data_IF_795050250250
#
_entry.id   IF_795050250250
#
_cell.length_a   1.000
_cell.length_b   1.000
_cell.length_c   1.000
_cell.angle_alpha   90.00
_cell.angle_beta   90.00
_cell.angle_gamma   90.00
#
_symmetry.space_group_name_H-M   'P 1'
#
loop_
_entity.id
_entity.type
_entity.pdbx_description
1 polymer ?
#
# COMPACT_ATOMS: atom_id res chain seq x y z
N UNK A 1 39.44 11.55 -15.84
CA UNK A 1 38.54 11.27 -16.49
C UNK A 1 37.70 12.58 -15.36
N UNK A 2 37.21 13.36 -15.59
CA UNK A 2 36.56 14.38 -14.19
C UNK A 2 35.37 13.56 -14.01
N UNK A 3 35.34 13.32 -12.46
CA UNK A 3 33.93 12.72 -12.18
C UNK A 3 32.58 13.23 -11.93
N UNK A 4 32.98 15.40 -12.27
CA UNK A 4 31.57 16.23 -11.38
C UNK A 4 31.14 16.94 -12.60
N UNK A 5 30.15 16.35 -13.75
CA UNK A 5 29.40 16.69 -13.96
C UNK A 5 28.10 16.17 -14.33
N UNK A 6 27.60 16.26 -13.31
CA UNK A 6 25.57 15.78 -12.55
C UNK A 6 25.08 16.55 -13.90
N UNK A 7 24.36 16.50 -14.61
CA UNK A 7 23.96 17.22 -15.80
C UNK A 7 22.87 17.83 -15.08
N UNK A 8 22.76 19.66 -15.07
CA UNK A 8 22.19 20.62 -14.72
C UNK A 8 20.57 20.91 -15.43
N UNK A 9 19.64 20.63 -14.84
CA UNK A 9 18.49 20.55 -15.77
C UNK A 9 17.27 21.79 -15.39
N UNK A 10 16.74 22.23 -15.88
CA UNK A 10 15.69 23.20 -15.48
C UNK A 10 14.06 22.57 -16.19
N UNK A 11 13.65 22.39 -15.13
CA UNK A 11 11.99 21.77 -15.26
C UNK A 11 10.89 22.46 -14.57
N UNK A 12 9.74 21.96 -14.98
CA UNK A 12 8.59 22.21 -14.04
C UNK A 12 8.20 21.09 -13.14
N UNK A 13 7.88 21.40 -11.78
CA UNK A 13 7.77 20.81 -10.42
C UNK A 13 6.61 20.50 -10.44
N UNK A 14 6.08 19.34 -10.20
CA UNK A 14 4.86 18.63 -9.56
C UNK A 14 4.56 18.59 -8.78
N UNK A 15 4.28 19.21 -7.46
CA UNK A 15 3.78 18.82 -6.36
C UNK A 15 2.78 17.44 -6.28
N UNK A 16 3.17 16.14 -5.45
CA UNK A 16 2.48 15.46 -4.86
C UNK A 16 1.98 15.29 -3.46
N UNK A 17 0.85 14.76 -3.23
CA UNK A 17 0.50 14.71 -2.23
C UNK A 17 0.56 12.94 -2.13
N UNK A 18 0.96 12.75 -0.38
CA UNK A 18 0.75 11.34 0.09
C UNK A 18 1.35 10.43 -1.26
N UNK A 19 2.32 10.15 -2.27
CA UNK A 19 2.79 9.80 -3.32
C UNK A 19 4.47 9.94 -3.19
N UNK A 20 4.94 9.06 -3.42
CA UNK A 20 6.30 9.50 -3.69
C UNK A 20 6.40 8.58 -5.43
N UNK A 21 7.21 9.05 -6.51
CA UNK A 21 7.22 7.70 -7.84
C UNK A 21 8.70 7.68 -7.44
N UNK A 22 8.82 6.18 -7.81
CA UNK A 22 10.09 5.94 -8.18
C UNK A 22 10.67 5.70 -9.52
N UNK A 23 11.83 5.62 -10.04
CA UNK A 23 12.39 5.58 -11.39
C UNK A 23 11.76 3.87 -11.87
N UNK A 24 11.37 4.02 -12.87
CA UNK A 24 10.67 2.97 -14.03
C UNK A 24 9.23 2.53 -13.21
N UNK A 25 8.49 3.62 -12.29
CA UNK A 25 7.52 3.20 -11.75
C UNK A 25 6.39 3.93 -13.01
N UNK A 26 5.20 3.28 -12.99
CA UNK A 26 4.16 4.06 -13.82
C UNK A 26 3.03 3.94 -13.41
N UNK A 27 2.36 5.33 -12.88
CA UNK A 27 1.61 5.37 -12.04
C UNK A 27 0.49 6.48 -12.70
N UNK A 28 -1.28 6.27 -12.84
CA UNK A 28 -2.06 7.56 -13.13
C UNK A 28 -1.99 8.35 -11.77
N UNK A 29 -1.67 9.69 -12.02
CA UNK A 29 -1.78 11.30 -10.99
C UNK A 29 -3.39 11.63 -11.81
N UNK A 30 -3.90 12.16 -10.90
CA UNK A 30 -5.44 13.34 -11.07
C UNK A 30 -5.41 14.62 -10.42
N UNK A 31 -5.01 15.25 -11.39
CA UNK A 31 -5.25 16.63 -11.03
C UNK A 31 -5.93 17.95 -11.43
N UNK A 32 -6.22 18.45 -10.54
CA UNK A 32 -7.33 19.52 -10.06
C UNK A 32 -6.84 20.89 -10.11
N UNK A 33 -5.59 20.78 -9.13
CA UNK A 33 -5.08 22.50 -9.17
C UNK A 33 -5.24 23.20 -10.31
N UNK A 34 -5.04 23.98 -10.77
CA UNK A 34 -4.79 25.13 -11.73
C UNK A 34 -3.29 25.45 -12.25
N UNK A 35 -3.06 25.57 -10.93
CA UNK A 35 -1.06 25.69 -11.04
C UNK A 35 -0.59 24.33 -11.48
N UNK A 36 -0.83 23.40 -10.66
CA UNK A 36 -0.84 21.78 -11.68
C UNK A 36 -1.19 21.55 -13.01
N UNK A 37 -2.34 22.12 -13.25
CA UNK A 37 -2.30 22.03 -14.70
C UNK A 37 -1.66 22.83 -15.70
N UNK A 38 -1.26 23.81 -15.45
CA UNK A 38 -0.32 24.55 -15.80
C UNK A 38 0.90 24.20 -15.51
N UNK A 39 1.37 23.28 -14.79
CA UNK A 39 2.72 23.07 -14.87
C UNK A 39 3.08 21.68 -16.20
N UNK A 40 1.36 20.76 -16.23
CA UNK A 40 1.71 19.62 -17.18
C UNK A 40 1.36 20.36 -18.54
N UNK A 41 0.93 21.93 -18.43
CA UNK A 41 0.76 22.27 -20.02
C UNK A 41 2.67 22.77 -20.00
N UNK A 42 3.03 23.06 -19.24
CA UNK A 42 4.44 23.76 -19.99
C UNK A 42 5.38 22.36 -19.76
N UNK A 43 5.00 20.94 -19.13
CA UNK A 43 5.95 20.40 -19.30
C UNK A 43 5.74 19.40 -20.80
N UNK A 44 4.55 19.48 -21.44
CA UNK A 44 4.63 19.14 -22.56
C UNK A 44 5.33 19.56 -23.88
N UNK A 45 5.25 20.90 -23.92
CA UNK A 45 6.04 21.58 -24.51
C UNK A 45 7.28 21.98 -24.72
N UNK A 46 7.83 21.31 -23.59
CA UNK A 46 9.81 21.02 -22.95
C UNK A 46 10.01 19.69 -22.63
N UNK A 47 9.77 18.74 -23.61
CA UNK A 47 10.39 17.33 -24.33
C UNK A 47 9.61 16.83 -23.06
N UNK A 48 8.45 17.08 -22.53
CA UNK A 48 7.51 16.17 -22.06
C UNK A 48 7.84 15.48 -20.41
N UNK A 49 8.95 16.48 -19.65
CA UNK A 49 9.13 15.78 -18.52
C UNK A 49 8.78 16.59 -17.58
N UNK A 50 8.74 16.00 -16.86
CA UNK A 50 8.01 17.02 -15.14
C UNK A 50 8.92 16.22 -13.88
N UNK A 51 9.11 17.07 -13.16
CA UNK A 51 9.85 16.72 -11.65
C UNK A 51 8.89 16.44 -10.66
N UNK A 52 8.83 15.19 -10.36
CA UNK A 52 7.24 14.74 -9.26
C UNK A 52 8.22 15.23 -7.81
N UNK A 53 7.72 15.73 -6.94
CA UNK A 53 8.08 16.05 -5.76
C UNK A 53 7.18 15.55 -4.54
N UNK A 54 6.75 15.33 -3.71
CA UNK A 54 6.30 15.05 -2.40
C UNK A 54 5.79 16.42 -2.03
N UNK A 55 4.92 16.49 -1.21
CA UNK A 55 5.05 17.22 -0.07
C UNK A 55 5.41 16.88 1.02
N UNK A 56 5.58 17.42 2.15
CA UNK A 56 6.09 17.58 3.50
C UNK A 56 4.73 16.76 4.45
N UNK A 57 4.15 18.00 3.89
CA UNK A 57 2.31 17.75 4.60
C UNK A 57 1.25 17.60 3.46
N UNK A 58 0.54 16.34 3.42
CA UNK A 58 -0.30 16.40 2.53
C UNK A 58 -1.82 16.97 2.61
N UNK A 59 -2.12 17.74 4.08
CA UNK A 59 -2.67 18.89 4.18
C UNK A 59 -2.85 20.17 3.59
N UNK A 60 -1.57 20.37 3.01
CA UNK A 60 -1.59 21.74 2.73
C UNK A 60 -2.06 21.62 1.09
N UNK A 61 -2.79 22.46 1.25
CA UNK A 61 -3.70 22.88 -0.43
C UNK A 61 -2.76 24.39 -1.13
N UNK A 62 -2.43 24.83 -0.56
CA UNK A 62 -1.23 25.81 -1.45
C UNK A 62 -0.04 25.26 -1.05
N UNK A 63 1.43 24.38 -1.44
CA UNK A 63 2.13 24.42 -0.75
C UNK A 63 2.96 25.42 -0.78
N UNK A 64 3.72 26.18 -0.47
CA UNK A 64 4.93 26.96 -0.39
C UNK A 64 6.02 25.77 -0.97
N UNK A 65 7.25 27.07 -1.44
CA UNK A 65 8.58 26.49 -1.58
C UNK A 65 9.03 25.65 -1.07
N UNK A 66 9.41 25.77 0.85
CA UNK A 66 9.52 24.98 1.71
C UNK A 66 8.85 23.87 2.23
N UNK A 67 7.62 23.68 1.65
CA UNK A 67 6.78 22.59 1.89
C UNK A 67 7.15 21.22 1.51
N UNK A 68 8.04 21.38 0.23
CA UNK A 68 8.70 20.48 -0.42
C UNK A 68 9.78 19.28 0.29
N UNK A 69 10.24 18.28 -0.53
CA UNK A 69 11.34 17.79 -0.82
C UNK A 69 12.03 18.07 -1.47
N UNK A 70 13.57 17.70 -1.00
CA UNK A 70 15.04 18.26 -1.90
C UNK A 70 15.05 17.17 -2.99
N UNK A 71 14.66 16.25 -2.64
CA UNK A 71 14.81 15.12 -4.25
C UNK A 71 13.45 14.73 -4.98
N UNK A 72 13.26 14.53 -6.05
CA UNK A 72 12.18 13.90 -6.39
C UNK A 72 12.82 13.15 -7.70
N UNK A 73 11.73 12.76 -8.51
CA UNK A 73 11.81 11.98 -9.56
C UNK A 73 11.54 12.71 -10.92
N UNK A 74 12.57 12.72 -11.62
CA UNK A 74 12.00 13.30 -13.03
C UNK A 74 11.56 12.05 -13.68
N UNK A 75 10.36 12.55 -14.55
CA UNK A 75 9.36 11.58 -14.68
C UNK A 75 9.19 11.96 -16.42
N UNK A 76 8.28 11.12 -17.45
CA UNK A 76 8.06 11.47 -18.82
C UNK A 76 6.33 11.64 -18.19
N UNK A 77 5.83 12.20 -19.03
CA UNK A 77 4.52 12.33 -19.28
C UNK A 77 4.11 11.52 -20.76
N UNK A 78 3.55 10.01 -20.14
CA UNK A 78 3.20 9.46 -21.40
C UNK A 78 2.00 9.48 -21.77
N UNK A 79 0.62 9.39 -21.04
CA UNK A 79 -0.58 10.07 -21.52
C UNK A 79 -1.02 11.59 -20.73
N UNK A 80 -1.76 12.02 -21.24
CA UNK A 80 -3.07 12.79 -20.46
C UNK A 80 -4.54 13.31 -21.53
N UNK A 81 -5.04 13.07 -20.48
CA UNK A 81 -6.46 13.41 -20.56
C UNK A 81 -7.15 14.25 -19.59
N UNK A 82 -7.96 14.83 -20.30
CA UNK A 82 -9.04 16.17 -19.58
C UNK A 82 -10.25 15.64 -19.55
N UNK A 83 -10.35 15.45 -18.38
CA UNK A 83 -11.91 14.63 -17.43
C UNK A 83 -12.97 15.68 -17.78
N UNK A 84 -14.75 15.51 -18.08
CA UNK A 84 -15.49 16.24 -18.03
C UNK A 84 -15.71 17.57 -16.89
N UNK A 85 -15.24 16.81 -16.16
CA UNK A 85 -14.81 17.71 -14.70
C UNK A 85 -13.77 18.67 -14.33
N UNK A 86 -13.19 18.39 -15.51
CA UNK A 86 -12.56 19.77 -15.45
C UNK A 86 -11.12 19.16 -14.95
N UNK A 87 -11.07 17.86 -14.32
CA UNK A 87 -9.82 18.01 -13.56
C UNK A 87 -8.69 17.12 -14.51
N UNK A 88 -7.50 16.65 -14.92
CA UNK A 88 -6.80 16.41 -15.68
C UNK A 88 -6.34 14.75 -15.08
N UNK A 89 -6.30 13.56 -16.11
CA UNK A 89 -5.30 12.36 -15.76
C UNK A 89 -4.47 12.31 -16.41
N UNK A 90 -3.41 12.15 -15.78
CA UNK A 90 -2.16 12.03 -16.23
C UNK A 90 -1.67 10.60 -16.07
N UNK A 91 -1.06 9.90 -17.43
CA UNK A 91 -0.31 8.43 -17.01
C UNK A 91 1.36 9.02 -16.66
N UNK A 92 2.64 8.82 -15.84
CA UNK A 92 3.55 9.55 -15.83
C UNK A 92 4.91 7.60 -15.40
N UNK A 93 5.30 8.11 -16.17
CA UNK A 93 6.82 6.97 -16.09
C UNK A 93 7.88 7.51 -15.19
N UNK A 94 8.23 6.81 -13.61
CA UNK A 94 9.41 7.56 -13.17
C UNK A 94 10.85 7.73 -14.04
N UNK A 95 11.58 8.17 -14.35
CA UNK A 95 12.65 7.97 -15.10
C UNK A 95 14.04 8.12 -14.35
N UNK A 96 14.48 8.95 -13.43
CA UNK A 96 15.40 9.10 -12.56
C UNK A 96 15.61 10.19 -11.49
N UNK A 97 15.92 10.00 -10.65
CA UNK A 97 16.19 10.49 -9.32
C UNK A 97 17.01 12.02 -9.20
N UNK A 98 16.48 13.49 -9.31
CA UNK A 98 16.91 14.74 -9.00
C UNK A 98 17.18 15.16 -8.19
N UNK A 99 18.24 16.23 -7.09
CA UNK A 99 18.08 16.75 -6.24
C UNK A 99 17.70 18.16 -6.83
N UNK A 100 16.77 18.86 -5.98
CA UNK A 100 16.85 20.51 -6.22
C UNK A 100 17.89 21.13 -5.49
N UNK A 101 18.37 21.87 -6.51
CA UNK A 101 19.57 23.01 -6.22
C UNK A 101 18.59 24.43 -5.88
N UNK A 102 17.74 24.68 -6.15
CA UNK A 102 16.72 25.44 -6.42
C UNK A 102 15.38 25.99 -6.71
N UNK A 103 14.68 26.09 -6.10
CA UNK A 103 13.19 26.18 -6.55
C UNK A 103 12.42 27.49 -6.30
N UNK A 104 11.77 27.66 -7.55
CA UNK A 104 11.31 29.23 -7.67
C UNK A 104 9.49 28.75 -7.78
N UNK A 105 8.42 29.54 -7.29
CA UNK A 105 6.82 30.05 -7.72
C UNK A 105 7.39 30.97 -8.41
N UNK A 106 6.56 30.86 -10.02
CA UNK A 106 6.67 32.05 -10.94
C UNK A 106 4.93 32.41 -11.01
N UNK A 107 4.60 32.23 -9.82
CA UNK A 107 3.31 32.35 -9.80
C UNK A 107 1.72 31.35 -10.81
N UNK A 108 2.59 30.87 -11.73
CA UNK A 108 1.78 30.19 -12.48
C UNK A 108 1.98 28.11 -12.46
N UNK A 109 3.43 27.99 -12.23
CA UNK A 109 3.87 26.82 -11.66
C UNK A 109 5.61 26.98 -10.92
N UNK A 110 5.50 25.60 -10.47
CA UNK A 110 7.08 25.57 -9.56
C UNK A 110 7.61 25.28 -10.56
N UNK A 111 9.15 26.03 -10.80
CA UNK A 111 10.20 25.55 -11.63
C UNK A 111 11.36 25.20 -10.44
N UNK A 112 12.46 24.29 -10.70
CA UNK A 112 13.35 23.86 -10.31
C UNK A 112 14.65 23.94 -10.93
N UNK A 113 15.79 24.24 -10.29
CA UNK A 113 17.18 23.90 -10.86
C UNK A 113 17.27 22.21 -10.70
N UNK A 114 17.59 21.51 -11.26
CA UNK A 114 17.57 20.18 -10.58
C UNK A 114 19.19 19.30 -11.08
N UNK A 115 19.40 18.61 -10.47
CA UNK A 115 20.81 17.34 -10.66
C UNK A 115 20.50 16.10 -10.89
N UNK A 116 20.67 15.80 -11.61
CA UNK A 116 20.06 13.81 -11.83
C UNK A 116 21.49 13.71 -10.11
N UNK A 117 20.62 12.67 -9.60
CA UNK A 117 21.63 11.36 -8.79
C UNK A 117 22.03 10.46 -9.64
N UNK A 118 23.06 10.17 -9.29
CA UNK A 118 23.94 8.89 -10.09
C UNK A 118 23.71 7.66 -8.52
N UNK A 119 23.73 6.67 -8.94
CA UNK A 119 23.86 5.65 -7.76
C UNK A 119 25.27 4.84 -8.08
N UNK A 120 26.02 5.14 -7.16
CA UNK A 120 27.32 4.53 -7.51
C UNK A 120 27.38 2.99 -7.63
N UNK A 121 28.24 2.60 -8.31
CA UNK A 121 28.95 1.30 -8.29
C UNK A 121 29.44 0.88 -7.18
N UNK A 122 29.24 -0.41 -6.52
CA UNK A 122 29.48 -0.90 -5.82
C UNK A 122 30.39 -2.63 -5.93
N UNK A 123 31.17 -3.31 -5.01
CA UNK A 123 31.38 -4.19 -5.24
C UNK A 123 30.30 -5.18 -5.82
N UNK A 124 30.33 -5.98 -6.72
CA UNK A 124 29.51 -7.10 -7.76
C UNK A 124 29.22 -8.02 -6.35
N UNK A 125 30.28 -8.49 -5.06
CA UNK A 125 29.95 -9.51 -4.87
C UNK A 125 29.01 -9.93 -3.39
N UNK A 126 28.80 -8.55 -2.43
CA UNK A 126 28.19 -8.52 -1.60
C UNK A 126 26.89 -8.34 -2.24
N UNK A 127 26.86 -6.97 -3.29
CA UNK A 127 25.16 -6.66 -4.34
C UNK A 127 24.66 -8.25 -4.12
N UNK A 128 25.26 -8.61 -5.26
CA UNK A 128 24.50 -10.25 -5.36
C UNK A 128 23.65 -11.24 -4.47
N UNK A 129 24.30 -11.04 -3.03
CA UNK A 129 23.63 -11.79 -2.07
C UNK A 129 23.07 -11.02 -1.62
N UNK A 130 22.56 -9.70 -1.37
CA UNK A 130 21.95 -8.45 -0.98
C UNK A 130 20.65 -9.27 -1.65
N UNK A 131 20.94 -8.94 -3.69
CA UNK A 131 19.62 -8.78 -4.42
C UNK A 131 18.95 -10.22 -3.50
N UNK A 132 19.65 -11.31 -4.12
CA UNK A 132 18.80 -12.81 -3.61
C UNK A 132 18.45 -12.43 -2.64
N UNK A 133 18.87 -11.92 -1.26
CA UNK A 133 18.14 -12.27 -0.25
C UNK A 133 16.71 -11.08 -0.25
N UNK A 134 16.92 -10.37 -0.71
CA UNK A 134 15.54 -9.18 -1.08
C UNK A 134 14.58 -9.86 -1.94
N UNK A 135 14.95 -10.43 -3.14
CA UNK A 135 13.98 -11.20 -3.87
C UNK A 135 13.19 -12.41 -3.09
N UNK A 136 13.89 -13.01 -2.11
CA UNK A 136 13.18 -14.30 -1.38
C UNK A 136 12.48 -13.68 -0.32
N UNK A 137 12.96 -12.56 0.35
CA UNK A 137 12.25 -11.93 1.06
C UNK A 137 11.03 -11.30 0.70
N UNK A 138 10.70 -10.39 -0.68
CA UNK A 138 10.10 -10.15 -0.91
C UNK A 138 8.80 -11.09 -1.31
N UNK A 139 9.42 -12.56 -2.20
CA UNK A 139 8.67 -13.03 -2.47
C UNK A 139 7.87 -14.21 -0.60
N UNK A 140 8.46 -14.12 0.05
CA UNK A 140 7.82 -14.32 1.29
C UNK A 140 6.57 -13.23 1.53
N UNK A 141 7.15 -12.10 1.64
CA UNK A 141 6.02 -10.94 1.87
C UNK A 141 5.00 -11.13 1.00
N UNK A 142 5.10 -11.32 -0.45
CA UNK A 142 3.60 -11.53 -1.33
C UNK A 142 2.96 -12.32 -1.26
N UNK A 143 3.29 -13.58 -0.69
CA UNK A 143 2.49 -15.14 0.10
C UNK A 143 1.53 -14.43 1.23
N UNK A 144 2.05 -13.42 1.98
CA UNK A 144 1.21 -12.86 3.18
C UNK A 144 0.04 -11.86 2.84
N UNK A 145 0.61 -11.21 1.70
CA UNK A 145 0.13 -9.78 0.65
C UNK A 145 -0.94 -9.97 -0.45
N UNK A 146 -2.18 -10.72 0.09
CA UNK A 146 -2.51 -11.39 -1.30
C UNK A 146 -3.33 -9.76 -2.68
N UNK A 147 -2.66 -8.83 -1.52
CA UNK A 147 -2.91 -7.76 -3.10
C UNK A 147 -2.20 -7.39 -4.04
N UNK A 148 -1.05 -7.76 -3.96
CA UNK A 148 -0.20 -8.00 -4.92
C UNK A 148 -0.15 -8.86 -5.75
N UNK A 149 -0.12 -8.83 -7.22
CA UNK A 149 -0.43 -9.90 -8.37
C UNK A 149 1.42 -10.51 -8.19
N UNK A 150 1.08 -11.82 -7.91
CA UNK A 150 2.24 -12.84 -8.32
C UNK A 150 2.70 -12.65 -9.68
N UNK A 151 2.56 -12.15 -10.49
CA UNK A 151 3.29 -11.54 -12.17
C UNK A 151 4.12 -10.61 -11.19
N UNK A 152 3.84 -9.81 -10.66
CA UNK A 152 5.43 -8.82 -9.92
C UNK A 152 6.27 -9.41 -9.59
N UNK A 153 5.94 -10.44 -8.86
CA UNK A 153 7.22 -10.99 -8.79
C UNK A 153 8.69 -11.98 -9.91
N UNK A 154 7.52 -12.28 -10.70
CA UNK A 154 8.09 -12.97 -12.25
C UNK A 154 8.58 -11.61 -13.37
N UNK A 155 8.30 -10.66 -13.02
CA UNK A 155 8.83 -9.34 -13.04
C UNK A 155 10.49 -8.81 -12.67
N UNK A 156 10.31 -9.28 -10.92
CA UNK A 156 11.02 -8.34 -10.63
C UNK A 156 12.16 -9.52 -10.17
N UNK A 157 12.27 -11.02 -10.85
CA UNK A 157 13.28 -11.87 -10.97
C UNK A 157 13.61 -11.79 -12.13
N UNK A 158 13.55 -11.31 -13.45
CA UNK A 158 14.19 -10.38 -14.94
C UNK A 158 14.85 -9.24 -14.34
N UNK A 159 15.13 -8.63 -13.36
CA UNK A 159 15.52 -7.32 -13.12
C UNK A 159 17.19 -7.36 -12.84
N UNK A 160 18.22 -7.03 -13.47
CA UNK A 160 19.09 -7.72 -13.28
C UNK A 160 20.07 -6.48 -12.75
N UNK A 161 19.35 -5.00 -12.57
CA UNK A 161 19.72 -4.10 -11.69
C UNK A 161 19.11 -3.62 -10.23
N UNK A 162 19.95 -3.66 -9.46
CA UNK A 162 19.88 -4.00 -7.70
C UNK A 162 19.03 -2.59 -7.68
N UNK A 163 19.16 -1.41 -8.51
CA UNK A 163 18.64 -0.04 -8.37
C UNK A 163 17.23 -0.32 -8.41
N UNK A 164 16.87 -0.33 -9.89
CA UNK A 164 15.73 -1.12 -10.27
C UNK A 164 14.74 -1.90 -9.15
N UNK A 165 15.56 -3.01 -8.66
CA UNK A 165 14.75 -3.91 -8.03
C UNK A 165 14.43 -3.08 -6.57
N UNK A 166 15.50 -2.54 -6.28
CA UNK A 166 14.75 -1.57 -4.91
C UNK A 166 13.79 -0.33 -4.83
N UNK A 167 13.91 0.12 -6.13
CA UNK A 167 12.96 0.99 -6.54
C UNK A 167 11.46 0.20 -7.04
N UNK A 168 11.33 -0.73 -7.35
CA UNK A 168 10.28 -1.79 -7.88
C UNK A 168 9.38 -2.37 -6.03
N UNK A 169 10.78 -2.76 -5.79
CA UNK A 169 10.25 -3.21 -4.13
C UNK A 169 9.30 -1.65 -3.35
N UNK A 170 9.96 -0.96 -3.41
CA UNK A 170 9.50 0.10 -2.72
C UNK A 170 7.79 0.54 -3.14
N UNK A 171 7.80 0.71 -4.26
CA UNK A 171 6.76 0.93 -5.25
C UNK A 171 5.68 -0.22 -4.67
N UNK A 172 5.84 -1.29 -4.45
CA UNK A 172 4.88 -2.56 -4.31
C UNK A 172 4.28 -2.74 -2.78
N UNK A 173 5.40 -1.45 -1.56
CA UNK A 173 5.23 -1.66 -0.31
C UNK A 173 4.37 -0.80 0.29
N UNK A 174 3.57 -0.93 1.56
CA UNK A 174 2.53 0.38 1.96
C UNK A 174 3.08 1.04 3.06
N UNK A 175 4.22 1.77 2.31
CA UNK A 175 5.38 2.47 3.45
C UNK A 175 4.23 3.61 3.77
N UNK A 176 5.16 4.14 4.81
CA UNK A 176 4.46 5.93 5.07
C UNK A 176 5.22 6.77 4.48
N UNK A 177 4.91 7.99 4.02
CA UNK A 177 5.36 8.87 3.32
C UNK A 177 6.82 9.25 3.09
N UNK A 178 6.99 9.20 4.87
CA UNK A 178 8.61 9.68 5.42
C UNK A 178 9.18 8.59 5.09
N UNK A 179 8.69 7.45 5.31
CA UNK A 179 9.32 6.03 4.60
C UNK A 179 9.97 6.04 3.27
N UNK A 180 8.98 6.20 2.41
CA UNK A 180 9.24 6.31 0.86
C UNK A 180 10.33 7.54 0.55
N UNK A 181 10.10 8.64 1.27
CA UNK A 181 11.20 9.74 0.73
C UNK A 181 12.45 9.17 1.40
N UNK A 182 12.21 8.73 2.25
CA UNK A 182 13.87 8.11 2.63
C UNK A 182 14.41 7.58 1.84
N UNK A 183 13.80 6.01 0.99
CA UNK A 183 14.09 5.07 0.00
C UNK A 183 14.27 5.82 -1.32
N UNK A 184 13.74 7.10 -1.34
CA UNK A 184 14.11 7.44 -2.80
C UNK A 184 15.76 8.72 -2.60
N UNK A 185 15.73 9.20 -1.09
CA UNK A 185 16.92 10.14 -0.89
C UNK A 185 18.25 9.30 -0.78
N UNK A 186 17.77 7.77 -0.29
CA UNK A 186 19.18 7.15 -0.30
C UNK A 186 19.98 6.55 -1.67
N UNK A 187 21.15 7.49 -2.01
CA UNK A 187 21.80 7.36 -3.34
C UNK A 187 22.37 5.84 -3.22
N UNK A 188 22.93 5.20 -1.81
CA UNK A 188 23.53 3.76 -1.45
C UNK A 188 22.12 3.06 -2.02
N UNK A 189 22.50 2.53 -3.04
CA UNK A 189 21.63 0.73 -3.05
C UNK A 189 21.69 0.06 -2.23
N UNK A 190 22.85 -0.29 -1.51
CA UNK A 190 22.66 -1.70 -0.54
C UNK A 190 22.02 -0.84 0.60
N UNK A 191 22.53 0.25 1.33
CA UNK A 191 21.49 0.49 2.53
C UNK A 191 20.12 0.83 1.79
N UNK A 192 19.85 1.15 0.52
CA UNK A 192 18.47 0.72 0.70
C UNK A 192 17.47 -0.05 0.40
N UNK A 193 18.21 -1.16 -0.42
CA UNK A 193 18.18 -2.99 -0.17
C UNK A 193 17.51 -3.47 1.13
N UNK A 194 18.85 -3.06 2.40
CA UNK A 194 19.01 -3.43 3.43
C UNK A 194 17.91 -2.27 4.43
N UNK A 195 17.57 -1.16 4.21
CA UNK A 195 16.41 -1.17 4.63
C UNK A 195 15.10 -1.41 4.20
N UNK A 196 14.44 -1.81 2.98
CA UNK A 196 13.40 -1.99 2.50
C UNK A 196 13.41 -3.67 3.16
N UNK A 197 14.30 -4.26 3.14
CA UNK A 197 14.39 -5.86 3.88
C UNK A 197 13.75 -5.84 5.21
N UNK A 198 14.86 -4.47 6.45
CA UNK A 198 13.85 -4.23 7.66
C UNK A 198 12.47 -4.35 7.34
N UNK A 199 11.85 -3.27 6.59
CA UNK A 199 10.69 -2.89 6.44
C UNK A 199 9.70 -3.90 5.96
N UNK A 200 10.00 -4.88 5.18
CA UNK A 200 9.68 -5.82 5.28
C UNK A 200 9.78 -6.78 5.89
N UNK A 201 10.52 -7.31 7.15
CA UNK A 201 10.31 -7.98 8.30
C UNK A 201 9.58 -7.72 8.95
N UNK A 202 9.43 -6.40 9.33
CA UNK A 202 7.92 -5.54 10.27
C UNK A 202 7.12 -5.66 9.73
N UNK A 203 6.51 -5.45 8.37
CA UNK A 203 5.64 -5.88 7.47
C UNK A 203 4.87 -7.00 8.32
N UNK A 204 5.83 -8.14 7.40
CA UNK A 204 5.73 -9.86 7.51
C UNK A 204 4.95 -10.32 8.83
N UNK A 205 6.15 -9.48 10.10
CA UNK A 205 5.50 -10.01 11.33
C UNK A 205 3.99 -9.28 11.83
N UNK A 206 3.79 -8.55 11.35
CA UNK A 206 2.03 -8.11 11.63
C UNK A 206 0.88 -8.33 10.59
N UNK A 207 1.67 -8.78 9.37
CA UNK A 207 0.55 -9.48 8.90
C UNK A 207 0.44 -10.79 9.26
N UNK A 208 1.47 -11.46 9.68
CA UNK A 208 1.80 -13.16 10.50
C UNK A 208 0.45 -12.85 12.10
N UNK A 209 0.86 -12.08 12.57
CA UNK A 209 -0.17 -11.24 13.84
C UNK A 209 -1.70 -11.32 13.36
N UNK A 210 -1.88 -10.23 12.27
CA UNK A 210 -3.03 -10.29 11.71
C UNK A 210 -3.89 -11.37 11.59
N UNK A 211 -3.48 -12.28 10.84
CA UNK A 211 -3.40 -13.98 10.35
C UNK A 211 -4.03 -14.75 11.39
N UNK A 212 -2.95 -14.92 12.72
CA UNK A 212 -3.55 -15.18 14.00
C UNK A 212 -4.70 -14.45 14.60
N UNK A 213 -4.82 -13.66 14.88
CA UNK A 213 -6.16 -12.76 15.11
C UNK A 213 -6.93 -13.44 14.41
N UNK A 214 -7.43 -13.20 12.91
CA UNK A 214 -8.07 -13.42 11.96
C UNK A 214 -8.45 -14.91 12.32
N UNK A 215 -8.03 -15.75 12.38
CA UNK A 215 -7.49 -17.45 12.62
C UNK A 215 -8.57 -17.53 13.68
N UNK A 216 -8.59 -17.24 14.88
CA UNK A 216 -8.74 -16.92 16.04
C UNK A 216 -10.40 -16.63 16.20
N UNK A 217 -10.37 -15.30 15.89
CA UNK A 217 -11.79 -14.75 15.13
C UNK A 217 -12.80 -15.61 14.88
N UNK A 218 -12.81 -16.36 13.45
CA UNK A 218 -12.94 -17.39 12.86
C UNK A 218 -13.65 -18.52 13.70
N UNK A 219 -12.46 -18.77 14.26
CA UNK A 219 -12.79 -19.93 15.00
C UNK A 219 -14.06 -20.17 16.30
N UNK A 220 -14.04 -18.91 16.87
CA UNK A 220 -14.77 -18.52 17.69
C UNK A 220 -16.17 -18.15 17.40
N UNK A 221 -15.95 -17.65 16.48
CA UNK A 221 -17.79 -16.92 15.69
C UNK A 221 -17.99 -18.75 14.89
N UNK A 222 -17.21 -19.39 13.97
CA UNK A 222 -17.70 -21.07 13.58
C UNK A 222 -18.20 -21.68 14.86
N UNK A 223 -17.25 -21.70 16.23
CA UNK A 223 -18.19 -22.39 17.19
C UNK A 223 -19.24 -21.96 17.68
N UNK A 224 -19.59 -19.93 18.00
CA UNK A 224 -20.72 -19.90 18.31
C UNK A 224 -22.28 -20.29 17.49
N UNK A 225 -21.65 -20.03 16.36
CA UNK A 225 -22.71 -19.97 15.20
C UNK A 225 -23.36 -21.29 15.32
N UNK A 226 -22.69 -22.61 15.54
CA UNK A 226 -22.53 -24.06 16.15
C UNK A 226 -23.39 -24.18 16.76
N UNK A 227 -23.37 -23.68 18.08
CA UNK A 227 -24.01 -23.69 20.04
C UNK A 227 -24.99 -23.05 19.20
N UNK A 228 -25.47 -21.83 18.93
CA UNK A 228 -26.87 -21.26 18.45
C UNK A 228 -27.71 -21.99 17.57
N UNK A 229 -27.01 -22.84 16.56
CA UNK A 229 -27.69 -23.26 15.74
C UNK A 229 -28.35 -24.97 16.33
N UNK A 230 -27.04 -25.43 17.14
CA UNK A 230 -27.61 -26.72 18.04
C UNK A 230 -28.33 -26.39 18.83
N UNK A 231 -29.03 -24.95 19.88
CA UNK A 231 -29.63 -24.90 20.87
C UNK A 231 -30.82 -24.77 20.20
N UNK A 232 -30.89 -23.83 19.27
CA UNK A 232 -32.32 -23.62 18.60
C UNK A 232 -32.86 -25.18 18.12
N UNK A 233 -32.20 -25.87 17.31
CA UNK A 233 -32.71 -27.28 16.50
C UNK A 233 -33.14 -28.32 18.00
N UNK A 234 -32.43 -28.21 19.25
CA UNK A 234 -32.98 -28.87 20.47
C UNK A 234 -34.09 -28.27 21.07
N UNK A 235 -34.31 -26.81 20.87
CA UNK A 235 -35.88 -26.07 21.30
C UNK A 235 -36.74 -26.67 20.53
N UNK A 236 -36.48 -26.54 19.00
CA UNK A 236 -37.19 -27.37 17.88
C UNK A 236 -38.05 -29.08 18.49
N UNK A 237 -36.61 -29.61 18.78
CA UNK A 237 -37.09 -31.05 18.88
C UNK A 237 -38.19 -31.19 19.91
N UNK A 238 -37.50 -30.52 21.05
CA UNK A 238 -38.11 -30.66 22.35
C UNK A 238 -39.92 -30.27 22.10
N UNK A 239 -39.79 -29.01 21.72
CA UNK A 239 -41.37 -28.51 21.09
C UNK A 239 -42.47 -29.66 20.38
N UNK A 240 -41.43 -30.40 19.48
CA UNK A 240 -42.37 -31.40 18.68
C UNK A 240 -42.43 -32.50 19.48
N UNK A 241 -41.09 -32.70 20.27
CA UNK A 241 -41.81 -34.08 21.14
C UNK A 241 -42.81 -33.63 22.04
N UNK A 242 -42.69 -32.28 22.61
CA UNK A 242 -43.77 -31.40 23.62
C UNK A 242 -45.11 -31.69 23.40
N UNK A 243 -44.87 -32.04 21.71
CA UNK A 243 -46.66 -32.12 21.29
C UNK A 243 -46.82 -33.35 21.26
N UNK A 244 -45.94 -34.18 21.37
CA UNK A 244 -46.40 -35.61 20.95
C UNK A 244 -46.62 -36.26 22.45
N UNK A 245 -45.48 -35.77 23.66
CA UNK A 245 -46.49 -35.71 25.03
C UNK A 245 -47.72 -35.09 25.63
N UNK A 246 -48.64 -35.15 25.03
CA UNK A 246 -49.90 -35.01 24.92
C UNK A 246 -50.46 -35.87 25.43
N UNK A 247 -49.70 -37.24 26.13
CA UNK A 247 -50.50 -38.40 27.09
C UNK A 247 -50.34 -37.13 28.31
N UNK A 248 -51.55 -36.77 29.49
CA UNK A 248 -51.82 -36.14 30.25
C UNK A 248 -50.95 -36.73 31.47
N UNK A 249 -49.85 -35.80 32.20
CA UNK A 249 -49.14 -35.99 33.01
C UNK A 249 -49.74 -37.49 33.97
N UNK A 250 -49.14 -38.29 34.07
CA UNK A 250 -49.93 -39.58 34.54
C UNK A 250 -49.57 -39.44 35.96
N UNK A 251 -48.91 -38.80 36.70
CA UNK A 251 -49.40 -38.00 37.96
C UNK A 251 -50.30 -37.44 38.59
N UNK A 252 -50.44 -36.54 37.55
CA UNK A 252 -51.58 -35.46 37.80
C UNK A 252 -53.16 -36.01 37.24
N UNK A 253 -52.81 -37.07 36.59
CA UNK A 253 -54.12 -38.08 36.40
C UNK A 253 -54.23 -39.02 37.61
N UNK A 254 -53.14 -39.16 38.49
CA UNK A 254 -53.50 -40.40 39.14
C UNK A 254 -53.17 -39.49 40.47
N UNK A 255 -53.17 -38.50 40.64
CA UNK A 255 -53.38 -37.53 41.76
C UNK A 255 -54.77 -37.18 41.61
N UNK A 256 -55.74 -36.98 40.76
CA UNK A 256 -56.97 -36.49 40.84
C UNK A 256 -57.89 -37.64 40.90
N UNK A 257 -57.28 -38.96 40.58
CA UNK A 257 -58.01 -40.23 41.03
C UNK A 257 -57.84 -40.81 42.20
N UNK A 258 -56.94 -40.42 43.30
CA UNK A 258 -56.28 -40.60 44.01
C UNK A 258 -57.37 -39.60 45.23
N UNK A 259 -57.46 -38.43 44.63
CA UNK A 259 -58.45 -37.36 45.42
C UNK A 259 -59.91 -37.43 45.53
N UNK A 260 -60.45 -37.90 44.18
CA UNK A 260 -61.62 -38.29 43.65
C UNK A 260 -62.28 -39.48 44.45
N UNK A 261 -61.14 -40.48 45.00
CA UNK A 261 -61.67 -41.86 45.94
C UNK A 261 -61.39 -41.17 47.02
N UNK A 262 -61.35 -40.27 47.83
CA UNK A 262 -61.36 -40.40 48.74
C UNK A 262 -61.06 -40.87 50.14
N UNK A 263 -59.59 -41.81 50.25
CA UNK A 263 -59.27 -42.65 50.77
C UNK A 263 -59.24 -41.72 52.39
N UNK A 264 -59.42 -42.46 53.61
CA UNK A 264 -59.21 -42.25 55.01
C UNK A 264 -57.89 -42.38 55.17
N UNK A 265 -57.21 -41.69 55.82
CA UNK A 265 -56.31 -41.22 56.17
C UNK A 265 -55.32 -42.44 56.87
#
# INVERSE_FOLDING_TARGET
MNPERSERIEIPVLPLRDVVVYPHMVIPLFVGREKSIRCLEAAMDHDKKIMLVAQKEASTDEPGVNDLFTVGTVASILQMLKLPDGTVKVLVEGLQRARISALSDNGEHFSAKAEYLESPTIDEREQEVLVRTAISQFEGYIKLNKKIPPEVLTSLNSIDDPARLADTIAAHMPLKLADKQSVLEMSDVNERLEYLMAMMESEIDLLQVEKRIRNRVKKQMEKSQREYYLNEQMKAIQKELGEMDDAPDENEALKRKIDAAKMPK
#
